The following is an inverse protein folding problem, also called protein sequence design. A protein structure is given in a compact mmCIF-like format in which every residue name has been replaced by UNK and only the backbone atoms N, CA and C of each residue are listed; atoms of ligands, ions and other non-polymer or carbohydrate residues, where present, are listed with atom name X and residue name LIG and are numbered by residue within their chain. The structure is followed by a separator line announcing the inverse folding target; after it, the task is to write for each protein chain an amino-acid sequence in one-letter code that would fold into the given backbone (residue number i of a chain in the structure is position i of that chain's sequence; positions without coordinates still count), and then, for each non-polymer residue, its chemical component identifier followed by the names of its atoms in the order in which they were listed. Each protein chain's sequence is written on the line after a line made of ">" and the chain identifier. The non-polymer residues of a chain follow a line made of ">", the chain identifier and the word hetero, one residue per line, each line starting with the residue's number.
data_IF_852188507488
#
_entry.id   IF_852188507488
#
_cell.length_a   1.000
_cell.length_b   1.000
_cell.length_c   1.000
_cell.angle_alpha   90.00
_cell.angle_beta   90.00
_cell.angle_gamma   90.00
#
_symmetry.space_group_name_H-M   'P 1'
#
loop_
_entity.id
_entity.type
_entity.pdbx_description
1 polymer ?
#
# COMPACT_ATOMS: atom_id res chain seq x y z
N UNK A 1 -25.41 17.56 9.74
CA UNK A 1 -24.80 17.27 8.46
C UNK A 1 -25.61 17.56 6.90
N UNK A 2 -24.70 18.47 6.18
CA UNK A 2 -25.30 18.82 4.87
C UNK A 2 -25.36 17.38 4.12
N UNK A 3 -25.93 17.85 3.06
CA UNK A 3 -26.33 16.23 2.08
C UNK A 3 -24.58 15.79 1.77
N UNK A 4 -23.60 16.74 1.30
CA UNK A 4 -22.14 16.51 0.99
C UNK A 4 -21.23 15.89 1.76
N UNK A 5 -21.63 16.00 3.40
CA UNK A 5 -21.00 15.22 4.18
C UNK A 5 -21.23 14.19 4.17
N UNK A 6 -22.72 13.80 4.02
CA UNK A 6 -23.25 12.55 4.18
C UNK A 6 -22.91 11.74 3.37
N UNK A 7 -22.47 12.19 2.00
CA UNK A 7 -22.62 11.43 0.80
C UNK A 7 -20.67 11.12 0.94
N UNK A 8 -20.06 11.91 1.26
CA UNK A 8 -18.81 11.57 1.52
C UNK A 8 -18.55 10.32 2.66
N UNK A 9 -18.86 10.54 3.31
CA UNK A 9 -18.89 9.36 4.79
C UNK A 9 -19.15 8.51 4.04
N UNK A 10 -20.33 7.56 3.20
CA UNK A 10 -21.21 6.82 2.75
C UNK A 10 -19.87 6.23 1.72
N UNK A 11 -19.15 7.14 0.90
CA UNK A 11 -18.15 6.93 0.13
C UNK A 11 -16.66 6.43 0.86
N UNK A 12 -16.24 6.88 1.57
CA UNK A 12 -15.10 6.65 2.77
C UNK A 12 -16.11 5.29 2.93
N UNK A 13 -17.27 4.73 4.22
CA UNK A 13 -17.42 3.36 4.37
C UNK A 13 -17.30 2.36 3.39
N UNK A 14 -17.94 2.92 2.11
CA UNK A 14 -18.00 2.12 0.88
C UNK A 14 -16.23 1.49 0.65
N UNK A 15 -15.81 2.41 0.36
CA UNK A 15 -14.34 2.28 -0.68
C UNK A 15 -13.76 1.62 1.09
N UNK A 16 -13.29 1.91 2.02
CA UNK A 16 -13.17 1.12 3.44
C UNK A 16 -13.56 -0.65 3.39
N UNK A 17 -14.76 -0.87 3.03
CA UNK A 17 -15.20 -2.14 3.02
C UNK A 17 -14.63 -3.30 1.99
N UNK A 18 -14.53 -1.83 0.38
CA UNK A 18 -14.10 -2.50 -1.01
C UNK A 18 -12.27 -3.00 -0.34
N UNK A 19 -11.93 -2.19 0.51
CA UNK A 19 -10.46 -2.35 0.95
C UNK A 19 -9.89 -3.46 1.21
N UNK A 20 -10.79 -3.82 2.84
CA UNK A 20 -10.89 -5.06 2.83
C UNK A 20 -11.22 -5.98 2.55
N UNK A 21 -12.21 -6.25 1.61
CA UNK A 21 -12.52 -7.11 0.97
C UNK A 21 -11.59 -8.02 -0.17
N UNK A 22 -11.02 -6.54 -0.79
CA UNK A 22 -10.02 -6.67 -1.43
C UNK A 22 -8.76 -7.20 -0.80
N UNK A 23 -8.20 -7.07 0.04
CA UNK A 23 -7.39 -7.75 0.65
C UNK A 23 -7.79 -8.97 1.43
N UNK A 24 -8.72 -9.61 2.17
CA UNK A 24 -9.05 -11.02 2.22
C UNK A 24 -9.08 -11.38 0.72
N UNK A 25 -9.61 -11.17 0.31
CA UNK A 25 -9.32 -11.76 -1.68
C UNK A 25 -8.24 -12.44 -2.19
N UNK A 26 -7.21 -11.22 -1.89
CA UNK A 26 -5.97 -11.45 -2.33
C UNK A 26 -4.97 -12.06 -1.05
N UNK A 27 -5.31 -12.49 0.21
CA UNK A 27 -4.65 -12.92 1.12
C UNK A 27 -5.22 -14.72 0.92
N UNK A 28 -6.45 -14.86 0.83
CA UNK A 28 -7.31 -16.41 0.07
C UNK A 28 -6.34 -16.44 -1.35
N UNK A 29 -6.24 -15.39 -2.13
CA UNK A 29 -6.25 -15.93 -3.65
C UNK A 29 -4.51 -16.52 -3.45
N UNK A 30 -4.11 -15.41 -2.85
CA UNK A 30 -2.12 -15.49 -3.17
C UNK A 30 -1.75 -16.60 -2.47
N UNK A 31 -2.48 -17.75 -1.18
CA UNK A 31 -1.94 -18.65 -0.11
C UNK A 31 -2.28 -20.05 -1.02
N UNK A 32 -3.33 -19.21 -1.95
CA UNK A 32 -3.52 -20.98 -2.45
C UNK A 32 -2.46 -21.21 -4.07
N UNK A 33 -2.41 -19.63 -4.61
CA UNK A 33 -1.64 -19.87 -5.83
C UNK A 33 -0.10 -20.09 -5.44
N UNK A 34 -0.09 -19.69 -4.37
CA UNK A 34 1.72 -19.68 -4.07
C UNK A 34 2.30 -20.52 -3.09
N UNK A 35 3.66 -21.15 -3.41
CA UNK A 35 4.40 -21.47 -1.96
C UNK A 35 4.43 -20.37 -1.24
N UNK A 36 5.28 -20.22 -0.22
CA UNK A 36 5.37 -19.65 0.94
C UNK A 36 6.45 -18.17 0.55
N UNK A 37 7.44 -18.71 -0.34
CA UNK A 37 8.21 -17.91 -0.45
C UNK A 37 7.37 -16.95 -2.27
N UNK A 38 7.45 -17.62 -2.83
CA UNK A 38 6.79 -16.85 -4.23
C UNK A 38 5.48 -15.79 -4.10
N UNK A 39 4.76 -16.22 -2.93
CA UNK A 39 4.07 -15.39 -1.94
C UNK A 39 4.59 -14.12 -1.84
N UNK A 40 5.71 -14.45 -0.90
CA UNK A 40 6.84 -12.82 -0.21
C UNK A 40 7.12 -12.33 -1.40
N UNK A 41 7.49 -12.54 -2.33
CA UNK A 41 7.80 -12.30 -3.25
C UNK A 41 7.09 -11.57 -4.38
N UNK A 42 5.71 -11.79 -4.07
CA UNK A 42 4.59 -11.52 -5.26
C UNK A 42 3.97 -9.65 -4.35
N UNK A 43 3.65 -10.44 -2.99
CA UNK A 43 3.77 -8.86 -1.82
C UNK A 43 4.60 -7.82 -2.20
N UNK A 44 5.91 -8.41 -2.56
CA UNK A 44 7.11 -7.52 -2.77
C UNK A 44 7.16 -6.48 -3.76
N UNK A 45 6.60 -7.34 -5.02
CA UNK A 45 6.12 -7.56 -6.28
C UNK A 45 5.03 -6.18 -6.34
N UNK A 46 4.01 -6.86 -5.56
CA UNK A 46 2.33 -5.68 -5.77
C UNK A 46 3.47 -4.61 -5.38
N UNK A 47 3.50 -4.41 -3.63
CA UNK A 47 4.29 -3.12 -3.38
C UNK A 47 4.85 -2.04 -4.07
N UNK A 48 5.43 -2.34 -4.96
CA UNK A 48 6.35 -1.27 -5.75
C UNK A 48 5.27 -1.45 -7.21
N UNK A 49 4.82 -1.78 -7.42
CA UNK A 49 3.80 -1.43 -8.40
C UNK A 49 2.60 -0.42 -7.96
N UNK A 50 1.96 -0.89 -6.47
CA UNK A 50 1.07 0.11 -5.90
C UNK A 50 1.61 1.65 -5.21
N UNK A 51 3.18 1.86 -5.04
CA UNK A 51 3.72 2.60 -4.98
C UNK A 51 4.21 3.28 -6.29
N UNK A 52 4.38 2.92 -7.44
CA UNK A 52 4.90 3.60 -8.66
C UNK A 52 2.84 4.04 -9.50
N UNK A 53 1.99 4.24 -8.93
CA UNK A 53 0.89 4.95 -8.70
C UNK A 53 0.79 6.34 -8.88
N UNK A 54 1.81 6.58 -7.42
CA UNK A 54 2.05 8.29 -7.39
C UNK A 54 2.76 8.90 -8.37
N UNK A 55 3.58 8.29 -9.39
CA UNK A 55 3.81 8.59 -10.14
C UNK A 55 3.23 9.25 -11.66
N UNK A 56 2.14 7.64 -11.75
CA UNK A 56 0.98 8.11 -12.28
C UNK A 56 0.12 8.72 -12.25
N UNK A 57 -0.43 9.18 -10.91
CA UNK A 57 -1.11 10.39 -10.20
C UNK A 57 -0.36 11.56 -10.38
N UNK A 58 1.23 11.43 -10.22
CA UNK A 58 1.57 12.73 -10.89
C UNK A 58 1.25 13.34 -11.91
N UNK A 59 1.58 12.61 -12.92
CA UNK A 59 1.89 12.87 -14.55
C UNK A 59 -0.28 13.03 -14.77
N UNK A 60 -1.12 12.08 -14.14
CA UNK A 60 -2.55 12.32 -14.40
C UNK A 60 -2.97 13.63 -14.07
N UNK A 61 -2.63 13.98 -13.06
CA UNK A 61 -3.20 15.42 -12.04
C UNK A 61 -2.43 16.98 -12.37
N UNK A 62 -1.00 16.30 -13.08
CA UNK A 62 -0.36 17.54 -13.58
C UNK A 62 0.39 18.38 -12.60
N UNK A 63 0.63 17.71 -11.51
CA UNK A 63 1.14 18.09 -10.14
C UNK A 63 2.67 18.23 -10.29
N UNK A 64 3.34 18.91 -11.52
CA UNK A 64 4.78 19.19 -11.44
C UNK A 64 5.27 19.59 -10.13
N UNK A 65 4.93 19.85 -9.18
CA UNK A 65 6.13 20.34 -7.90
C UNK A 65 6.16 19.29 -7.13
N UNK A 66 5.00 18.15 -7.39
CA UNK A 66 4.89 16.89 -6.72
C UNK A 66 5.97 15.80 -6.59
N UNK A 67 6.88 15.76 -8.16
CA UNK A 67 7.43 14.64 -8.89
C UNK A 67 8.81 14.58 -7.74
N UNK A 68 9.18 15.62 -7.31
CA UNK A 68 10.42 15.21 -6.26
C UNK A 68 10.05 14.78 -5.37
N UNK A 69 9.28 14.91 -4.43
CA UNK A 69 8.09 14.37 -3.10
C UNK A 69 7.65 13.12 -3.67
N UNK A 70 7.16 12.50 -4.60
CA UNK A 70 6.57 11.70 -5.26
C UNK A 70 7.59 10.82 -5.69
N UNK A 71 8.77 11.29 -6.15
CA UNK A 71 9.68 10.02 -6.49
C UNK A 71 10.24 9.11 -5.37
N UNK A 72 10.83 10.17 -4.35
CA UNK A 72 11.87 9.71 -2.58
C UNK A 72 10.72 9.11 -2.16
N UNK A 73 9.29 9.08 -2.03
CA UNK A 73 8.46 8.02 -1.59
C UNK A 73 8.43 7.08 -2.34
N UNK A 74 8.08 6.81 -3.68
CA UNK A 74 7.83 5.41 -4.39
C UNK A 74 9.86 4.88 -3.97
N UNK A 75 10.82 5.66 -4.04
CA UNK A 75 11.86 4.78 -3.85
C UNK A 75 12.08 4.80 -2.87
N UNK A 76 11.46 4.92 -1.44
CA UNK A 76 11.52 4.82 -0.24
C UNK A 76 10.64 3.08 0.19
N UNK A 77 9.61 3.16 -0.83
CA UNK A 77 8.48 1.60 -0.50
C UNK A 77 9.21 1.06 -1.45
N UNK A 78 9.65 1.13 -2.39
CA UNK A 78 10.66 0.23 -3.47
C UNK A 78 11.70 -0.19 -2.59
N UNK A 79 12.46 0.37 -1.89
CA UNK A 79 13.40 -0.06 -0.90
C UNK A 79 13.04 -0.99 0.00
N UNK A 80 11.96 -0.82 0.59
CA UNK A 80 11.08 -1.07 1.79
C UNK A 80 10.70 -2.72 0.88
N UNK A 81 10.15 -2.57 -0.39
CA UNK A 81 10.14 -3.63 -0.82
C UNK A 81 11.21 -4.59 -0.99
N UNK A 82 12.03 -4.23 -1.86
CA UNK A 82 13.51 -5.06 -1.93
C UNK A 82 13.92 -5.85 -0.76
N UNK A 83 13.90 -5.03 0.24
CA UNK A 83 14.06 -5.50 1.46
C UNK A 83 13.44 -6.90 2.29
N UNK A 84 11.80 -6.66 1.81
CA UNK A 84 11.17 -7.11 2.03
C UNK A 84 10.78 -8.41 1.34
N UNK A 85 11.55 -8.20 0.17
CA UNK A 85 11.75 -9.56 -0.44
C UNK A 85 12.04 -10.53 0.24
N UNK A 86 13.20 -10.53 1.06
CA UNK A 86 13.73 -11.44 1.85
C UNK A 86 13.40 -11.33 3.59
N UNK A 87 13.21 -9.89 3.96
CA UNK A 87 12.90 -9.65 5.36
C UNK A 87 11.51 -9.46 5.50
N UNK A 88 10.36 -10.40 6.10
CA UNK A 88 8.71 -10.16 6.14
C UNK A 88 8.42 -8.90 6.88
N UNK A 89 9.63 -8.75 7.88
CA UNK A 89 8.96 -7.55 8.73
C UNK A 89 9.17 -6.16 8.27
N UNK A 90 9.61 -5.96 7.02
CA UNK A 90 9.78 -4.61 5.61
C UNK A 90 8.85 -4.96 5.69
N UNK A 91 7.97 -5.83 4.79
CA UNK A 91 6.36 -5.81 4.30
C UNK A 91 5.66 -5.25 4.93
N UNK A 92 5.45 -6.15 6.55
CA UNK A 92 4.98 -5.68 7.88
C UNK A 92 4.64 -4.12 7.63
N UNK A 93 6.16 -3.34 8.04
CA UNK A 93 5.75 -2.25 8.47
C UNK A 93 5.15 -1.22 7.11
N UNK A 94 6.20 -1.75 5.84
CA UNK A 94 6.25 -0.98 4.83
C UNK A 94 4.64 -0.52 4.06
N UNK A 95 3.52 -2.08 4.13
CA UNK A 95 2.46 -1.39 3.87
C UNK A 95 1.05 -0.33 4.74
N UNK A 96 1.29 -0.91 5.87
CA UNK A 96 0.78 0.01 6.43
C UNK A 96 1.62 1.81 6.47
N UNK A 97 2.83 2.02 6.20
CA UNK A 97 3.54 3.39 5.98
C UNK A 97 2.99 3.70 4.63
N UNK A 98 2.70 3.18 3.77
CA UNK A 98 2.15 2.89 2.48
C UNK A 98 0.64 3.63 3.07
N UNK A 99 0.33 2.99 3.48
CA UNK A 99 -1.82 3.11 3.63
C UNK A 99 -1.69 4.80 4.36
N UNK A 100 -0.50 5.35 5.31
CA UNK A 100 -0.69 5.98 5.31
C UNK A 100 -0.09 7.34 5.07
N UNK A 101 0.44 7.04 4.15
CA UNK A 101 0.74 8.02 3.28
C UNK A 101 -0.22 8.50 1.70
N UNK A 102 -0.97 7.47 1.59
CA UNK A 102 -2.35 7.77 1.11
C UNK A 102 -3.59 7.92 1.35
N UNK A 103 -3.66 7.95 2.85
CA UNK A 103 -4.66 8.64 3.91
C UNK A 103 -4.33 10.02 4.06
N UNK A 104 -2.67 10.57 4.35
CA UNK A 104 -2.16 12.10 3.99
C UNK A 104 -2.91 12.63 2.58
N UNK A 105 -2.33 11.78 1.43
CA UNK A 105 -2.77 12.18 0.25
C UNK A 105 -4.50 12.69 0.54
N UNK A 106 -5.44 11.78 0.75
CA UNK A 106 -6.90 11.32 0.92
C UNK A 106 -7.27 12.67 2.08
N UNK A 107 -6.53 13.12 3.15
CA UNK A 107 -7.07 14.56 3.78
C UNK A 107 -6.11 15.62 3.04
N UNK A 108 -5.27 15.83 2.28
CA UNK A 108 -5.02 16.74 1.45
C UNK A 108 -6.04 17.25 0.60
N UNK A 109 -6.02 16.43 -0.25
CA UNK A 109 -6.87 16.31 -1.43
C UNK A 109 -8.82 16.84 -0.97
N UNK A 110 -9.06 16.11 -0.07
CA UNK A 110 -10.44 15.99 0.18
C UNK A 110 -10.84 16.61 1.58
N UNK A 111 -10.15 16.07 2.87
CA UNK A 111 -10.10 16.13 4.15
C UNK A 111 -9.97 17.56 4.77
N UNK A 112 -8.90 18.69 4.24
CA UNK A 112 -9.41 19.99 4.54
C UNK A 112 -7.77 20.56 5.44
N UNK A 113 -6.95 18.99 5.90
CA UNK A 113 -6.00 19.26 5.98
C UNK A 113 -4.67 19.63 4.93
N UNK A 114 -3.96 20.65 5.81
CA UNK A 114 -2.89 21.16 4.85
C UNK A 114 -1.22 20.49 5.25
N UNK A 115 -1.06 19.41 4.77
CA UNK A 115 0.45 18.89 4.88
C UNK A 115 1.61 19.65 4.41
N UNK A 116 1.13 19.76 2.96
CA UNK A 116 2.01 20.36 2.35
C UNK A 116 1.34 21.40 1.21
N UNK A 117 2.08 22.49 0.62
CA UNK A 117 1.87 23.59 0.17
C UNK A 117 0.60 22.80 -0.78
N UNK A 118 -0.28 23.60 -1.76
CA UNK A 118 -0.57 23.46 -2.66
C UNK A 118 -0.19 22.94 -4.11
N UNK A 119 -0.39 21.63 -4.28
CA UNK A 119 0.30 21.15 -5.53
C UNK A 119 1.95 20.28 -5.31
N UNK A 120 2.48 20.31 -4.02
CA UNK A 120 3.74 19.99 -3.64
C UNK A 120 3.27 18.36 -3.71
N UNK A 121 2.47 17.82 -3.44
CA UNK A 121 1.70 15.88 -2.94
C UNK A 121 1.02 16.30 -4.14
N UNK A 122 1.16 15.06 -4.72
CA UNK A 122 -0.28 14.66 -6.25
C UNK A 122 -1.77 14.57 -5.52
N UNK A 123 -2.45 14.77 -6.19
CA UNK A 123 -3.75 14.41 -6.11
C UNK A 123 -4.60 12.81 -5.95
N UNK A 124 -5.29 12.11 -5.55
CA UNK A 124 -5.48 11.36 -5.31
C UNK A 124 -6.90 11.09 -6.51
N UNK A 125 -7.51 10.14 -6.39
CA UNK A 125 -8.91 10.01 -6.99
C UNK A 125 -9.40 9.70 -5.80
N UNK A 126 -10.79 10.40 -5.27
CA UNK A 126 -11.70 10.26 -4.66
C UNK A 126 -11.73 8.91 -3.96
N UNK A 127 -11.42 8.78 -3.05
CA UNK A 127 -11.32 7.87 -1.54
C UNK A 127 -10.57 6.59 -2.22
N UNK A 128 -9.81 6.75 -2.97
CA UNK A 128 -8.68 6.03 -3.16
C UNK A 128 -7.94 5.61 -1.85
N UNK A 129 -7.61 6.43 -0.83
CA UNK A 129 -6.95 6.77 -0.27
C UNK A 129 -6.77 5.96 1.26
N UNK A 130 -8.32 6.24 1.22
CA UNK A 130 -9.24 5.41 2.25
C UNK A 130 -9.35 3.69 2.00
N UNK A 131 -9.22 3.28 0.57
CA UNK A 131 -9.43 1.90 -0.12
C UNK A 131 -7.80 1.03 0.12
N UNK A 132 -7.13 2.11 0.23
CA UNK A 132 -5.69 1.31 0.01
C UNK A 132 -5.18 1.49 1.39
N UNK A 133 -5.55 2.05 2.36
CA UNK A 133 -5.10 2.34 3.86
C UNK A 133 -5.60 0.69 4.41
N UNK A 134 -7.19 0.54 4.34
CA UNK A 134 -7.84 -0.62 4.49
C UNK A 134 -7.42 -1.66 3.87
N UNK A 135 -7.07 -1.84 2.78
CA UNK A 135 -6.34 -2.87 2.39
C UNK A 135 -4.63 -3.44 3.32
N UNK A 136 -4.20 -2.08 2.90
CA UNK A 136 -2.51 -2.37 3.88
C UNK A 136 -2.71 -2.76 5.11
N UNK A 137 -3.52 -1.96 5.78
CA UNK A 137 -3.13 -2.59 7.30
C UNK A 137 -3.78 -3.57 7.72
N UNK A 138 -5.07 -4.42 6.59
CA UNK A 138 -5.27 -5.84 7.09
C UNK A 138 -4.03 -6.77 6.44
N UNK A 139 -3.84 -6.14 5.12
CA UNK A 139 -2.50 -7.14 4.43
C UNK A 139 -1.12 -7.77 5.75
N UNK A 140 -1.22 -6.42 6.13
CA UNK A 140 0.31 -5.94 6.85
C UNK A 140 -0.20 -7.03 8.32
N UNK A 141 -1.33 -7.29 8.89
CA UNK A 141 -2.37 -8.22 9.60
C UNK A 141 -2.32 -9.41 9.03
N UNK A 142 -2.13 -9.61 7.97
CA UNK A 142 -2.20 -11.27 7.01
C UNK A 142 -0.84 -11.47 6.89
N UNK A 143 0.49 -10.53 6.65
CA UNK A 143 1.40 -11.10 6.49
C UNK A 143 2.40 -11.26 8.21
N UNK A 144 1.68 -10.44 8.91
CA UNK A 144 2.20 -11.14 10.53
C UNK A 144 2.16 -12.17 10.70
N UNK A 145 0.54 -13.11 9.89
CA UNK A 145 0.63 -14.63 10.72
C UNK A 145 1.50 -15.32 9.32
N UNK A 146 1.81 -14.77 8.09
CA UNK A 146 2.88 -15.66 7.69
C UNK A 146 4.34 -15.72 7.79
N UNK A 147 5.07 -14.75 8.37
CA UNK A 147 6.16 -14.42 8.75
C UNK A 147 6.63 -15.16 8.79
N UNK A 148 6.84 -16.20 9.68
CA UNK A 148 7.47 -17.77 9.87
C UNK A 148 7.09 -18.38 8.97
N UNK A 149 6.57 -18.90 8.09
CA UNK A 149 6.60 -19.79 7.05
C UNK A 149 7.00 -19.33 6.21
N UNK A 150 7.27 -17.62 5.64
CA UNK A 150 7.95 -17.11 4.53
C UNK A 150 9.78 -17.07 4.99
N UNK A 151 10.03 -16.85 6.44
CA UNK A 151 11.35 -16.91 7.04
C UNK A 151 11.61 -18.66 7.04
N UNK A 152 11.24 -19.52 7.19
CA UNK A 152 11.42 -20.91 7.20
C UNK A 152 11.76 -21.58 5.58
N UNK A 153 10.54 -20.89 4.88
CA UNK A 153 10.90 -21.41 3.60
C UNK A 153 12.48 -20.86 2.96
N UNK A 154 13.01 -19.99 3.11
CA UNK A 154 13.83 -19.38 2.94
C UNK A 154 15.10 -19.92 3.57
N UNK A 155 15.38 -20.61 4.65
CA UNK A 155 16.32 -20.47 5.19
C UNK A 155 16.65 -21.99 4.92
N UNK A 156 15.71 -23.31 4.50
CA UNK A 156 15.49 -24.68 3.99
C UNK A 156 16.28 -24.15 2.66
N UNK A 157 15.87 -23.41 1.68
CA UNK A 157 16.82 -23.30 0.49
C UNK A 157 18.43 -22.86 0.74
N UNK A 158 18.48 -22.24 1.75
CA UNK A 158 19.97 -21.66 1.41
C UNK A 158 21.04 -23.19 2.58
N UNK A 159 20.10 -24.06 2.82
CA UNK A 159 20.88 -25.66 3.49
C UNK A 159 20.55 -26.36 1.95
N UNK A 160 19.92 -26.37 1.14
CA UNK A 160 19.63 -27.05 0.03
C UNK A 160 21.11 -26.65 -1.09
N UNK A 161 21.37 -25.22 -1.13
CA UNK A 161 22.26 -24.98 -2.01
C UNK A 161 23.65 -24.67 -1.35
N UNK A 162 23.65 -25.22 0.13
CA UNK A 162 25.28 -25.01 0.32
C UNK A 162 25.85 -26.54 0.80
#
# INVERSE_FOLDING_TARGET
>A
MDASVVGFVMIVVLYASVGVLAATGSAVISRKLFGPRAEQLFYAGFFVAIAAFYLAFTAYFRADAAWRLETYAVLAFTALAVIGARVPMALIIGYPLHGLWDGLHELQAHGGWRAFEPGQSTDVPLAYGVFCAMFDFCIAGYFWTRRQAWSSAWARQGLATA
#
